data_IF_495849764629
#
_entry.id   IF_495849764629
#
_cell.length_a   1.000
_cell.length_b   1.000
_cell.length_c   1.000
_cell.angle_alpha   90.00
_cell.angle_beta   90.00
_cell.angle_gamma   90.00
#
_symmetry.space_group_name_H-M   'P 1'
#
loop_
_entity.id
_entity.type
_entity.pdbx_description
1 polymer ?
#
# COMPACT_ATOMS: atom_id res chain seq x y z
N UNK A 1 -8.24 -25.19 -11.42
CA UNK A 1 -6.68 -25.18 -12.23
C UNK A 1 -7.07 -23.74 -13.14
N UNK A 2 -6.72 -22.52 -13.07
CA UNK A 2 -6.21 -21.64 -13.80
C UNK A 2 -4.91 -20.88 -13.37
N UNK A 3 -4.07 -21.57 -13.41
CA UNK A 3 -2.34 -20.62 -13.23
C UNK A 3 -2.84 -19.45 -14.84
N UNK A 4 -3.05 -18.00 -14.35
CA UNK A 4 -2.68 -17.00 -15.29
C UNK A 4 -1.17 -16.48 -15.08
N UNK A 5 -0.51 -16.79 -15.73
CA UNK A 5 1.32 -16.34 -16.05
C UNK A 5 1.26 -15.36 -17.06
N UNK A 6 1.40 -13.61 -16.25
CA UNK A 6 2.15 -12.94 -17.58
C UNK A 6 2.52 -12.10 -16.28
N UNK A 7 4.12 -12.51 -16.69
CA UNK A 7 5.00 -11.91 -15.86
C UNK A 7 5.59 -10.79 -16.41
N UNK A 8 6.01 -9.99 -16.18
CA UNK A 8 6.80 -8.75 -15.87
C UNK A 8 6.91 -7.48 -15.13
N UNK A 9 6.00 -6.99 -14.36
CA UNK A 9 6.44 -5.98 -13.01
C UNK A 9 7.03 -6.87 -12.08
N UNK A 10 6.77 -8.19 -11.76
CA UNK A 10 7.41 -8.72 -10.17
C UNK A 10 8.66 -9.41 -10.30
N UNK A 11 9.46 -9.61 -11.70
CA UNK A 11 10.32 -10.12 -11.71
C UNK A 11 11.43 -10.02 -10.55
N UNK A 12 11.59 -9.20 -10.01
CA UNK A 12 12.53 -8.49 -9.03
C UNK A 12 11.75 -9.46 -7.99
N UNK A 13 10.74 -9.42 -7.53
CA UNK A 13 10.31 -9.46 -6.42
C UNK A 13 9.81 -11.06 -6.34
N UNK A 14 9.62 -11.81 -7.30
CA UNK A 14 9.26 -13.06 -7.60
C UNK A 14 10.63 -13.85 -6.97
N UNK A 15 11.59 -13.43 -7.14
CA UNK A 15 12.79 -14.25 -6.42
C UNK A 15 12.25 -14.35 -4.79
N UNK A 16 12.00 -13.03 -4.15
CA UNK A 16 11.44 -13.10 -2.45
C UNK A 16 9.87 -13.77 -2.25
N UNK A 17 9.78 -14.46 -3.24
CA UNK A 17 7.80 -14.79 -2.82
C UNK A 17 8.36 -16.16 -2.27
N UNK A 18 9.30 -17.02 -2.34
CA UNK A 18 10.13 -18.27 -1.26
C UNK A 18 9.98 -17.47 -0.25
N UNK A 19 10.20 -16.84 0.24
CA UNK A 19 10.38 -16.23 1.88
C UNK A 19 8.84 -15.46 2.44
N UNK A 20 7.76 -14.99 1.02
CA UNK A 20 6.84 -14.81 1.35
C UNK A 20 6.04 -15.58 2.22
N UNK A 21 5.91 -17.10 1.15
CA UNK A 21 5.22 -18.05 1.29
C UNK A 21 5.37 -18.84 2.20
N UNK A 22 6.49 -18.92 3.12
CA UNK A 22 7.03 -19.62 4.55
C UNK A 22 6.79 -18.81 5.67
N UNK A 23 5.66 -17.67 5.47
CA UNK A 23 4.79 -16.69 6.25
C UNK A 23 3.43 -17.18 6.33
N UNK A 24 2.94 -17.97 5.99
CA UNK A 24 1.47 -18.32 5.84
C UNK A 24 0.45 -17.11 4.98
N UNK A 25 1.71 -16.63 4.12
CA UNK A 25 0.79 -15.10 3.60
C UNK A 25 0.22 -15.69 2.10
N UNK A 26 -1.22 -15.09 1.92
CA UNK A 26 -1.41 -15.05 0.89
C UNK A 26 -1.56 -13.84 0.10
N UNK A 27 -0.35 -14.04 -1.12
CA UNK A 27 -0.12 -12.91 -1.97
C UNK A 27 -1.79 -12.73 -2.76
N UNK A 28 -2.29 -11.73 -3.01
CA UNK A 28 -3.70 -11.28 -3.52
C UNK A 28 -3.19 -10.42 -4.88
N UNK A 29 -2.88 -10.59 -6.07
CA UNK A 29 -2.93 -10.09 -6.56
C UNK A 29 -4.71 -9.84 -7.72
N UNK A 30 -4.43 -8.29 -8.07
CA UNK A 30 -5.76 -7.77 -9.05
C UNK A 30 -5.39 -6.92 -10.05
N UNK A 31 -5.17 -7.17 -11.29
CA UNK A 31 -4.76 -6.44 -12.54
C UNK A 31 -5.67 -5.84 -13.02
N UNK A 32 -6.96 -6.14 -13.19
CA UNK A 32 -8.37 -6.74 -14.00
C UNK A 32 -9.34 -5.79 -12.80
N UNK A 33 -9.38 -4.58 -13.34
CA UNK A 33 -10.81 -3.69 -12.69
C UNK A 33 -11.17 -3.23 -13.29
N UNK A 34 -12.99 -3.61 -13.27
CA UNK A 34 -14.12 -3.10 -14.30
C UNK A 34 -15.10 -2.01 -13.35
N UNK A 35 -14.78 -1.99 -12.37
CA UNK A 35 -16.27 -1.61 -11.05
C UNK A 35 -15.18 -0.63 -10.35
N UNK A 36 -15.69 0.61 -9.58
CA UNK A 36 -15.24 0.93 -8.15
C UNK A 36 -15.38 -0.09 -7.16
N UNK A 37 -16.63 -1.38 -7.16
CA UNK A 37 -16.90 -2.32 -6.56
C UNK A 37 -15.69 -3.39 -6.65
N UNK A 38 -15.15 -3.36 -7.37
CA UNK A 38 -14.02 -4.10 -7.57
C UNK A 38 -12.63 -3.88 -6.92
N UNK A 39 -12.52 -2.72 -6.96
CA UNK A 39 -11.53 -1.66 -5.82
C UNK A 39 -11.79 -2.29 -4.49
N UNK A 40 -13.20 -1.41 -4.13
CA UNK A 40 -13.79 -2.13 -2.58
C UNK A 40 -13.33 -3.06 -1.87
N UNK A 41 -14.19 -3.86 -2.63
CA UNK A 41 -13.92 -5.44 -2.48
C UNK A 41 -12.42 -5.93 -2.63
N UNK A 42 -11.69 -5.73 -3.59
CA UNK A 42 -10.29 -6.15 -3.08
C UNK A 42 -9.20 -5.67 -1.97
N UNK A 43 -9.89 -4.16 -1.56
CA UNK A 43 -9.41 -3.40 -0.29
C UNK A 43 -10.15 -4.07 0.58
N UNK A 44 -11.55 -4.76 0.68
CA UNK A 44 -11.98 -5.63 2.09
C UNK A 44 -11.28 -7.04 2.28
N UNK A 45 -10.80 -6.93 1.21
CA UNK A 45 -10.12 -8.93 0.97
C UNK A 45 -8.57 -8.55 1.67
N UNK A 46 -8.19 -7.71 1.83
CA UNK A 46 -6.26 -7.63 2.08
C UNK A 46 -5.90 -6.96 3.79
N UNK A 47 -5.47 -7.86 4.18
CA UNK A 47 -4.83 -7.02 5.75
C UNK A 47 -3.42 -6.18 5.52
N UNK A 48 -2.59 -6.36 4.74
CA UNK A 48 -1.47 -5.77 4.41
C UNK A 48 -1.29 -4.87 2.86
N UNK A 49 -1.01 -3.51 3.11
CA UNK A 49 -1.09 -3.48 1.25
C UNK A 49 0.36 -3.07 1.05
N UNK A 50 1.26 -3.70 -0.25
CA UNK A 50 2.58 -3.95 -0.28
C UNK A 50 2.51 -2.78 -1.41
N UNK A 51 3.39 -2.02 -1.10
CA UNK A 51 4.16 -1.06 -2.26
C UNK A 51 5.40 -1.11 -2.57
N UNK A 52 5.63 -2.08 -3.66
CA UNK A 52 7.26 -2.33 -3.67
C UNK A 52 7.18 -2.43 -5.21
N UNK A 53 8.19 -1.19 -5.59
CA UNK A 53 8.45 -1.12 -7.00
C UNK A 53 9.82 -0.34 -7.27
N UNK A 54 11.30 -1.20 -7.29
CA UNK A 54 12.03 -0.84 -7.05
C UNK A 54 12.60 -0.72 -9.09
N UNK A 55 11.98 -1.12 -9.22
CA UNK A 55 12.45 -1.04 -10.85
C UNK A 55 11.91 0.42 -11.54
N UNK A 56 11.11 1.57 -10.93
CA UNK A 56 10.82 2.43 -11.13
C UNK A 56 11.86 3.69 -10.82
N UNK A 57 12.38 4.49 -12.05
CA UNK A 57 12.88 5.60 -11.61
C UNK A 57 12.11 7.02 -11.54
N UNK A 58 12.31 7.34 -10.21
CA UNK A 58 11.04 8.50 -9.43
C UNK A 58 11.95 10.02 -10.19
N UNK A 59 12.72 9.35 -11.14
CA UNK A 59 13.24 10.72 -11.55
C UNK A 59 12.61 11.01 -12.84
N UNK A 60 12.20 9.92 -13.11
CA UNK A 60 10.98 9.97 -14.60
C UNK A 60 9.90 10.09 -14.71
N UNK A 61 9.19 10.20 -13.19
CA UNK A 61 7.52 10.26 -13.00
C UNK A 61 7.44 11.21 -12.29
N UNK A 62 7.04 12.40 -12.92
CA UNK A 62 6.82 13.44 -12.35
C UNK A 62 5.49 14.01 -11.56
N UNK A 63 4.56 12.75 -11.47
CA UNK A 63 3.00 12.93 -10.90
C UNK A 63 2.84 11.80 -10.41
N UNK A 64 3.94 11.24 -9.13
CA UNK A 64 3.23 10.54 -7.93
C UNK A 64 2.67 11.44 -6.83
N UNK A 65 1.34 10.57 -6.25
CA UNK A 65 0.42 11.13 -5.44
C UNK A 65 0.72 9.55 -4.24
N UNK A 66 0.06 10.31 -3.23
CA UNK A 66 0.45 9.13 -2.44
C UNK A 66 -1.07 9.13 -2.38
N UNK A 67 -1.74 8.57 -3.35
CA UNK A 67 -3.72 8.12 -3.14
C UNK A 67 -3.41 6.78 -2.79
N UNK A 68 -2.68 5.41 -3.62
CA UNK A 68 -2.77 4.41 -3.22
C UNK A 68 -2.69 4.05 -1.51
N UNK A 69 -1.85 4.90 -0.93
CA UNK A 69 -1.48 4.91 0.39
C UNK A 69 -2.69 5.21 1.24
N UNK A 70 -3.43 6.18 0.73
CA UNK A 70 -4.54 7.34 0.96
C UNK A 70 -5.87 6.26 0.76
N UNK A 71 -5.80 5.52 -0.24
CA UNK A 71 -7.06 4.71 -0.10
C UNK A 71 -6.56 3.08 0.71
N UNK A 72 -5.32 2.45 0.73
CA UNK A 72 -5.52 1.71 1.73
C UNK A 72 -5.49 2.14 3.64
N UNK A 73 -5.06 2.84 3.71
CA UNK A 73 -5.64 3.88 5.19
C UNK A 73 -7.24 4.22 5.00
N UNK A 74 -7.83 4.47 4.48
CA UNK A 74 -9.20 4.67 4.34
C UNK A 74 -10.08 3.28 4.55
N UNK A 75 -9.15 2.63 4.67
CA UNK A 75 -9.75 0.92 5.15
C UNK A 75 -8.83 0.30 6.49
N UNK A 76 -8.28 1.49 6.90
CA UNK A 76 -7.24 0.88 7.93
C UNK A 76 -6.37 -0.35 7.84
N UNK A 77 -5.85 -0.50 6.24
CA UNK A 77 -5.17 -1.07 6.01
C UNK A 77 -3.72 -0.31 6.27
N UNK A 78 -3.10 -1.57 7.04
CA UNK A 78 -1.64 -1.00 7.22
C UNK A 78 -0.78 -1.40 5.77
N UNK A 79 0.07 -0.23 5.32
CA UNK A 79 1.01 -0.34 3.90
C UNK A 79 2.25 0.19 4.65
N UNK A 80 3.63 -1.32 3.77
CA UNK A 80 4.56 -1.18 4.08
C UNK A 80 5.17 -0.85 2.65
N UNK A 81 5.88 0.05 2.52
CA UNK A 81 6.37 0.44 1.01
C UNK A 81 7.61 1.03 0.74
N UNK A 82 7.81 0.60 -0.13
CA UNK A 82 9.63 1.51 -0.57
C UNK A 82 9.58 2.86 -0.56
N UNK A 83 10.59 3.52 0.14
CA UNK A 83 10.48 4.63 0.31
C UNK A 83 10.32 5.79 -1.15
N UNK A 84 9.01 6.54 -1.24
CA UNK A 84 9.29 7.46 -2.39
C UNK A 84 9.10 8.85 -2.09
N UNK A 85 9.26 9.60 -2.93
CA UNK A 85 9.14 10.83 -2.79
C UNK A 85 7.88 11.68 -2.46
N UNK A 86 6.69 10.63 -3.33
CA UNK A 86 5.65 10.97 -3.25
C UNK A 86 5.03 11.04 -2.04
N UNK A 87 5.21 9.90 -1.28
CA UNK A 87 4.55 9.55 0.32
C UNK A 87 5.02 10.50 0.85
N UNK A 88 5.67 11.73 1.18
CA UNK A 88 6.30 12.63 2.19
C UNK A 88 5.04 13.51 2.87
N UNK A 89 3.71 12.74 2.15
CA UNK A 89 2.29 13.61 2.69
C UNK A 89 2.02 12.47 3.57
N UNK A 90 2.07 11.46 3.76
CA UNK A 90 1.88 10.45 4.30
C UNK A 90 3.20 9.79 5.06
N UNK A 91 3.71 10.40 5.65
CA UNK A 91 5.15 10.59 6.34
C UNK A 91 4.24 9.96 7.45
N UNK A 92 5.04 8.77 8.80
CA UNK A 92 4.37 8.29 9.87
C UNK A 92 3.08 7.43 9.79
N UNK A 93 2.46 7.43 8.24
CA UNK A 93 1.38 6.74 8.63
C UNK A 93 1.07 5.66 7.20
N UNK A 94 2.48 4.78 7.14
CA UNK A 94 3.00 3.58 6.44
C UNK A 94 4.45 3.45 7.18
N UNK A 95 5.19 2.44 6.84
CA UNK A 95 6.06 1.65 7.33
C UNK A 95 6.99 1.65 5.71
N UNK A 96 8.09 2.69 6.41
CA UNK A 96 8.97 3.32 4.87
C UNK A 96 9.89 1.86 4.87
N UNK A 97 10.86 1.58 3.88
CA UNK A 97 11.56 0.55 3.70
C UNK A 97 12.23 0.62 2.54
N UNK A 98 14.14 0.79 2.43
CA UNK A 98 14.83 0.74 1.46
C UNK A 98 15.03 -0.62 1.12
N UNK A 99 14.87 -1.93 1.77
CA UNK A 99 15.57 -2.87 1.12
C UNK A 99 14.73 -4.36 1.69
N UNK A 100 14.63 -5.50 0.96
CA UNK A 100 13.48 -6.32 1.20
C UNK A 100 14.04 -6.76 2.82
N UNK A 101 14.87 -7.08 2.84
CA UNK A 101 15.09 -7.15 4.55
C UNK A 101 14.53 -6.41 5.63
N UNK A 102 14.41 -4.96 5.20
CA UNK A 102 13.29 -4.26 5.87
C UNK A 102 12.13 -4.44 5.91
N UNK A 103 11.69 -4.55 4.47
CA UNK A 103 10.52 -5.14 4.61
C UNK A 103 10.02 -6.22 5.06
N UNK A 104 10.93 -7.24 4.89
CA UNK A 104 10.71 -8.88 5.98
C UNK A 104 10.14 -8.31 7.15
N UNK A 105 11.33 -7.87 7.54
CA UNK A 105 11.51 -7.41 9.23
C UNK A 105 10.07 -6.98 9.55
N UNK A 106 9.47 -5.83 8.51
CA UNK A 106 8.37 -4.92 8.96
C UNK A 106 6.87 -5.80 8.66
N UNK A 107 7.17 -6.78 7.93
CA UNK A 107 5.72 -7.68 7.85
C UNK A 107 5.61 -8.82 9.11
N UNK A 108 7.18 -9.50 9.64
CA UNK A 108 7.24 -10.40 10.29
C UNK A 108 6.47 -9.35 11.69
N UNK A 109 6.95 -7.95 11.75
CA UNK A 109 6.46 -7.22 13.48
C UNK A 109 5.23 -7.00 13.01
N UNK A 110 4.31 -6.61 12.10
CA UNK A 110 2.63 -6.87 12.00
C UNK A 110 2.62 -7.76 11.97
N UNK A 111 2.04 -9.07 11.60
CA UNK A 111 1.86 -10.55 11.94
C UNK A 111 2.35 -10.47 13.32
N UNK A 112 3.38 -10.34 14.22
CA UNK A 112 3.32 -10.87 15.50
C UNK A 112 2.93 -9.54 16.69
N UNK A 113 2.19 -8.47 16.26
CA UNK A 113 1.83 -7.36 17.26
C UNK A 113 0.54 -6.85 16.72
N UNK A 114 -0.92 -7.41 16.98
CA UNK A 114 -1.81 -7.00 17.11
C UNK A 114 -1.55 -5.82 17.60
N UNK A 115 -1.18 -5.08 18.41
CA UNK A 115 -1.34 -3.92 18.82
C UNK A 115 -0.47 -2.83 17.83
N UNK A 116 0.15 -3.12 17.33
CA UNK A 116 1.14 -2.07 16.35
C UNK A 116 0.08 -2.14 15.36
N UNK A 117 -0.65 -3.52 14.82
CA UNK A 117 -1.56 -3.40 13.63
C UNK A 117 -2.52 -2.17 13.68
N UNK A 118 -3.35 -2.09 14.86
CA UNK A 118 -4.59 -1.83 15.38
C UNK A 118 -4.02 0.03 15.55
N UNK A 119 -3.02 -0.25 16.23
CA UNK A 119 -2.62 1.50 16.41
C UNK A 119 -2.30 2.15 14.87
N UNK A 120 -1.61 1.04 13.93
CA UNK A 120 -1.55 1.86 12.81
C UNK A 120 -2.72 2.04 12.08
N UNK A 121 -3.56 0.98 11.84
CA UNK A 121 -4.76 0.94 10.96
C UNK A 121 -5.96 1.99 11.90
N UNK A 122 -5.67 2.40 12.57
CA UNK A 122 -6.69 4.03 13.53
C UNK A 122 -5.90 4.90 12.88
N UNK A 123 -4.52 4.95 12.91
CA UNK A 123 -4.00 6.40 12.70
C UNK A 123 -4.26 6.82 10.93
N UNK A 124 -4.00 5.61 10.38
CA UNK A 124 -3.99 5.26 8.92
C UNK A 124 -5.68 6.36 8.75
N UNK A 125 -6.63 5.70 9.12
CA UNK A 125 -8.26 6.37 8.59
C UNK A 125 -8.03 7.53 9.42
N UNK A 126 -7.80 8.06 10.80
CA UNK A 126 -7.04 9.15 11.09
C UNK A 126 -7.10 10.59 10.07
N UNK A 127 -5.41 9.56 9.43
CA UNK A 127 -5.12 10.70 8.37
C UNK A 127 -5.98 10.92 7.05
N UNK A 128 -6.31 9.70 6.36
CA UNK A 128 -7.61 9.43 5.32
C UNK A 128 -8.04 10.35 5.66
N UNK A 129 -8.61 10.77 6.79
CA UNK A 129 -10.13 11.80 6.50
C UNK A 129 -9.96 13.19 5.80
N UNK A 130 -8.35 13.31 6.23
CA UNK A 130 -7.51 14.84 5.14
C UNK A 130 -8.31 15.07 4.07
N UNK A 131 -8.45 13.51 3.00
CA UNK A 131 -8.21 13.57 2.01
C UNK A 131 -9.67 13.30 1.65
N UNK A 132 -10.86 13.09 2.77
CA UNK A 132 -12.63 13.36 2.62
C UNK A 132 -13.09 14.39 1.54
N UNK A 133 -13.94 13.85 0.64
CA UNK A 133 -14.29 14.99 -0.15
C UNK A 133 -14.81 16.30 0.06
N UNK A 134 -15.49 16.07 1.38
CA UNK A 134 -15.42 17.22 2.08
C UNK A 134 -14.54 18.29 2.63
N UNK A 135 -13.99 17.74 2.88
CA UNK A 135 -12.04 18.49 3.20
C UNK A 135 -11.60 18.48 2.16
N UNK A 136 -11.60 18.44 1.09
CA UNK A 136 -10.84 19.00 -0.37
C UNK A 136 -11.75 19.90 -1.08
N UNK A 137 -13.11 19.85 -1.19
CA UNK A 137 -14.01 20.60 -1.53
C UNK A 137 -13.97 22.22 -0.92
N UNK A 138 -13.97 21.78 0.43
CA UNK A 138 -13.52 23.60 1.27
C UNK A 138 -12.33 23.85 0.81
N UNK A 139 -11.28 23.13 0.75
CA UNK A 139 -10.02 23.68 0.23
C UNK A 139 -10.23 23.93 -0.98
N UNK A 140 -10.79 23.99 -2.01
CA UNK A 140 -10.72 23.98 -3.47
C UNK A 140 -11.87 25.54 -2.97
N UNK A 141 -12.88 25.49 -2.80
CA UNK A 141 -13.48 26.97 -2.03
C UNK A 141 -12.59 28.45 -1.72
N UNK A 142 -11.89 28.01 -1.14
CA UNK A 142 -10.61 28.74 -0.65
C UNK A 142 -9.53 29.68 -1.46
N UNK A 143 -9.61 29.10 -2.75
CA UNK A 143 -8.62 29.36 -3.81
C UNK A 143 -8.71 30.79 -4.26
N UNK A 144 -10.10 31.28 -3.94
CA UNK A 144 -10.45 32.62 -4.81
C UNK A 144 -9.41 33.53 -4.84
#
# INVERSE_FOLDING_TARGET
>A
MAASARSGLFNGFQQHLKQLLQRYIRLIEFSQFFTRQDIVNFYQDIAIQIVWRPYIDEKRIKLFNPLKLVNAASFGIPTIALEERAFVEMKGYYFPVGTIEEFIAQLDELQTSPTLYEDYAQRCIQKSENYHIDNISRMYQQLN
#
